data_IF_713826922735
#
_entry.id   IF_713826922735
#
_cell.length_a   1.000
_cell.length_b   1.000
_cell.length_c   1.000
_cell.angle_alpha   90.00
_cell.angle_beta   90.00
_cell.angle_gamma   90.00
#
_symmetry.space_group_name_H-M   'P 1'
#
loop_
_entity.id
_entity.type
_entity.pdbx_description
1 polymer ?
#
# COMPACT_ATOMS: atom_id res chain seq x y z
N UNK A 1 -56.68 -5.66 -34.55
CA UNK A 1 -55.81 -5.92 -33.86
C UNK A 1 -54.30 -5.58 -34.47
N UNK A 2 -53.91 -4.26 -34.06
CA UNK A 2 -52.59 -4.26 -35.14
C UNK A 2 -51.39 -4.41 -33.73
N UNK A 3 -50.51 -5.05 -34.05
CA UNK A 3 -49.21 -5.78 -33.59
C UNK A 3 -47.88 -4.75 -33.66
N UNK A 4 -47.60 -3.83 -32.83
CA UNK A 4 -46.22 -2.94 -33.00
C UNK A 4 -45.36 -4.24 -32.56
N UNK A 5 -44.34 -4.39 -32.96
CA UNK A 5 -42.97 -4.84 -33.14
C UNK A 5 -41.99 -3.63 -32.43
N UNK A 6 -41.39 -4.20 -31.17
CA UNK A 6 -40.46 -2.99 -30.43
C UNK A 6 -39.25 -3.84 -30.76
N UNK A 7 -38.57 -3.19 -31.77
CA UNK A 7 -36.85 -3.53 -32.59
C UNK A 7 -36.42 -2.91 -31.00
N UNK A 8 -35.60 -4.23 -30.24
CA UNK A 8 -34.42 -3.76 -28.89
C UNK A 8 -33.29 -3.46 -30.04
N UNK A 9 -32.49 -2.61 -30.33
CA UNK A 9 -31.40 -2.36 -30.61
C UNK A 9 -30.27 -2.80 -29.37
N UNK A 10 -29.93 -4.05 -29.44
CA UNK A 10 -28.55 -4.49 -28.70
C UNK A 10 -27.29 -3.43 -29.16
N UNK A 11 -26.70 -2.64 -28.40
CA UNK A 11 -25.86 -1.57 -28.51
C UNK A 11 -24.43 -2.42 -28.21
N UNK A 12 -23.85 -3.34 -28.81
CA UNK A 12 -22.56 -4.09 -28.43
C UNK A 12 -21.48 -3.38 -28.43
N UNK A 13 -21.40 -2.73 -27.39
CA UNK A 13 -20.55 -2.17 -26.81
C UNK A 13 -18.85 -3.06 -26.95
N UNK A 14 -18.08 -3.32 -28.20
CA UNK A 14 -17.09 -3.79 -28.30
C UNK A 14 -16.26 -3.27 -27.37
N UNK A 15 -16.00 -4.31 -26.39
CA UNK A 15 -14.48 -3.71 -25.10
C UNK A 15 -12.89 -3.93 -26.07
N UNK A 16 -12.81 -3.01 -26.36
CA UNK A 16 -11.06 -3.16 -27.42
C UNK A 16 -10.57 -3.42 -26.19
N UNK A 17 -9.87 -4.30 -26.07
CA UNK A 17 -8.46 -4.48 -25.02
C UNK A 17 -8.10 -3.42 -25.30
N UNK A 18 -7.06 -2.73 -24.59
CA UNK A 18 -5.39 -1.98 -24.47
C UNK A 18 -4.84 -3.05 -24.70
N UNK A 19 -3.43 -2.87 -25.85
CA UNK A 19 -2.71 -3.86 -26.09
C UNK A 19 -2.13 -3.02 -24.93
N UNK A 20 -2.21 -3.87 -24.04
CA UNK A 20 -0.52 -3.48 -22.59
C UNK A 20 0.36 -4.83 -22.98
N UNK A 21 1.98 -3.54 -23.33
CA UNK A 21 2.90 -4.77 -23.25
C UNK A 21 3.08 -5.68 -22.69
N UNK A 22 3.82 -6.89 -23.09
CA UNK A 22 4.07 -7.78 -22.03
C UNK A 22 5.02 -7.17 -20.66
N UNK A 23 4.80 -7.46 -19.22
CA UNK A 23 5.83 -7.38 -18.28
C UNK A 23 6.88 -7.50 -18.58
N UNK A 24 8.45 -6.94 -18.51
CA UNK A 24 9.25 -7.53 -18.16
C UNK A 24 9.46 -8.80 -17.91
N UNK A 25 10.68 -10.02 -17.91
CA UNK A 25 10.74 -11.14 -17.69
C UNK A 25 11.54 -10.86 -16.04
N UNK A 26 11.82 -11.62 -15.21
CA UNK A 26 12.26 -11.28 -13.97
C UNK A 26 12.95 -13.10 -14.04
N UNK A 27 14.11 -12.74 -13.12
CA UNK A 27 15.36 -14.35 -12.83
C UNK A 27 14.20 -14.80 -11.90
N UNK A 28 14.56 -15.83 -11.04
CA UNK A 28 14.01 -16.47 -10.00
C UNK A 28 15.14 -16.72 -9.04
N UNK A 29 14.10 -15.95 -7.57
CA UNK A 29 15.10 -16.30 -6.27
C UNK A 29 15.87 -17.75 -6.05
N UNK A 30 15.95 -18.91 -6.55
CA UNK A 30 16.33 -19.93 -6.73
C UNK A 30 17.21 -19.90 -7.67
N UNK A 31 17.26 -18.98 -8.28
CA UNK A 31 18.69 -18.89 -9.04
C UNK A 31 19.03 -17.11 -9.62
N UNK A 32 18.86 -16.06 -8.59
CA UNK A 32 18.91 -14.99 -8.63
C UNK A 32 19.69 -14.30 -9.40
N UNK A 33 19.50 -13.76 -10.64
CA UNK A 33 20.96 -12.85 -11.22
C UNK A 33 21.07 -12.01 -10.98
N UNK A 34 21.92 -10.71 -11.71
CA UNK A 34 22.64 -9.71 -11.21
C UNK A 34 23.38 -9.06 -9.84
N UNK A 35 22.85 -8.01 -9.51
CA UNK A 35 24.06 -7.75 -8.70
C UNK A 35 23.44 -7.52 -6.94
N UNK A 36 24.15 -8.52 -6.24
CA UNK A 36 23.23 -8.29 -5.06
C UNK A 36 23.32 -6.87 -4.52
N UNK A 37 22.94 -5.83 -4.01
CA UNK A 37 22.33 -4.55 -3.09
C UNK A 37 22.40 -4.72 -2.12
N UNK A 38 21.68 -5.46 -1.04
CA UNK A 38 21.46 -5.52 0.34
C UNK A 38 21.33 -7.28 0.53
N UNK A 39 21.62 -7.63 1.70
CA UNK A 39 21.33 -9.11 2.09
C UNK A 39 21.15 -9.32 3.56
N UNK A 40 20.12 -9.36 4.07
CA UNK A 40 19.73 -9.24 5.94
C UNK A 40 19.50 -10.92 6.25
N UNK A 41 20.43 -11.44 6.85
CA UNK A 41 20.68 -12.88 7.31
C UNK A 41 19.22 -13.24 8.17
N UNK A 42 18.62 -11.93 8.77
CA UNK A 42 17.17 -11.57 9.82
C UNK A 42 16.72 -10.71 9.83
N UNK A 43 15.76 -10.44 10.42
CA UNK A 43 15.28 -9.26 10.49
C UNK A 43 13.31 -9.07 10.30
N UNK A 44 13.16 -7.73 10.39
CA UNK A 44 11.48 -7.39 9.87
C UNK A 44 11.89 -7.05 8.73
N UNK A 45 11.14 -7.77 7.71
CA UNK A 45 11.31 -7.23 6.25
C UNK A 45 9.69 -6.78 5.28
N UNK A 46 9.42 -5.83 4.98
CA UNK A 46 8.29 -5.46 3.77
C UNK A 46 8.43 -6.16 2.66
N UNK A 47 7.04 -6.57 3.09
CA UNK A 47 6.51 -7.43 1.66
C UNK A 47 5.24 -6.61 0.82
N UNK A 48 5.57 -6.36 -0.51
CA UNK A 48 4.26 -5.55 -0.74
C UNK A 48 3.10 -6.40 -0.92
N UNK A 49 1.81 -5.77 -0.61
CA UNK A 49 0.74 -5.96 -0.92
C UNK A 49 0.03 -7.15 0.48
N UNK A 50 0.89 -7.30 1.27
CA UNK A 50 0.79 -8.61 2.58
C UNK A 50 0.72 -7.73 3.68
N UNK A 51 0.74 -5.80 3.82
CA UNK A 51 -0.29 -5.32 4.79
C UNK A 51 0.40 -5.43 6.35
N UNK A 52 1.58 -6.21 6.36
CA UNK A 52 2.66 -6.51 7.62
C UNK A 52 3.98 -6.75 6.95
N UNK A 53 4.82 -6.30 7.90
CA UNK A 53 6.49 -6.83 8.05
C UNK A 53 6.30 -8.54 8.43
N UNK A 54 7.48 -9.06 7.65
CA UNK A 54 7.40 -10.65 8.22
C UNK A 54 9.15 -10.72 8.88
N UNK A 55 9.08 -11.43 9.59
CA UNK A 55 10.35 -11.47 10.08
C UNK A 55 11.31 -12.64 9.10
N UNK A 56 12.74 -12.37 9.23
CA UNK A 56 12.76 -13.71 8.46
C UNK A 56 14.55 -12.77 7.54
N UNK A 57 15.16 -13.79 6.53
CA UNK A 57 15.98 -13.33 5.64
C UNK A 57 15.62 -12.55 5.02
N UNK A 58 16.21 -11.66 4.04
CA UNK A 58 15.55 -10.82 2.77
C UNK A 58 17.34 -10.33 2.25
N UNK A 59 17.11 -10.31 0.70
CA UNK A 59 18.04 -10.47 0.05
C UNK A 59 17.42 -9.51 -1.37
N UNK A 60 17.74 -8.91 -1.88
CA UNK A 60 17.56 -7.68 -2.86
C UNK A 60 19.07 -7.16 -4.19
N UNK A 61 17.98 -8.09 -5.03
CA UNK A 61 19.37 -8.01 -6.50
C UNK A 61 19.04 -6.81 -7.22
N UNK A 62 19.74 -6.18 -7.76
CA UNK A 62 19.59 -5.25 -9.03
C UNK A 62 19.96 -6.24 -10.42
N UNK A 63 18.72 -6.75 -11.14
CA UNK A 63 19.02 -7.37 -12.36
C UNK A 63 19.53 -6.07 -13.48
N UNK A 64 18.78 -4.96 -13.75
CA UNK A 64 19.50 -3.69 -14.57
C UNK A 64 18.42 -2.47 -13.79
N UNK A 65 18.99 -1.52 -14.60
CA UNK A 65 18.59 -0.25 -14.16
C UNK A 65 16.95 -0.31 -14.05
N UNK A 66 15.97 -0.67 -14.49
CA UNK A 66 14.67 -1.19 -14.20
C UNK A 66 14.20 -2.07 -13.32
N UNK A 67 14.44 -3.16 -13.00
CA UNK A 67 14.26 -4.44 -12.65
C UNK A 67 14.86 -4.56 -11.15
N UNK A 68 14.19 -4.64 -9.89
CA UNK A 68 15.19 -5.11 -8.67
C UNK A 68 14.32 -6.52 -8.29
N UNK A 69 15.01 -7.83 -8.23
CA UNK A 69 14.24 -9.25 -7.23
C UNK A 69 14.28 -8.86 -6.06
N UNK A 70 13.31 -9.12 -4.66
CA UNK A 70 13.30 -9.42 -3.99
C UNK A 70 13.29 -10.66 -3.41
N UNK A 71 14.27 -11.46 -2.59
CA UNK A 71 13.88 -12.72 -1.84
C UNK A 71 14.00 -12.97 -0.47
N UNK A 72 12.60 -13.03 0.18
CA UNK A 72 12.30 -13.40 1.11
C UNK A 72 12.05 -14.47 1.82
N UNK A 73 12.92 -14.91 2.92
CA UNK A 73 12.23 -16.40 3.70
C UNK A 73 12.21 -16.25 4.70
N UNK A 74 10.73 -16.41 5.55
CA UNK A 74 10.51 -16.45 6.91
C UNK A 74 11.63 -17.39 7.82
N UNK A 75 11.28 -16.32 8.92
CA UNK A 75 11.81 -17.35 9.99
C UNK A 75 11.15 -18.15 10.25
N UNK A 76 12.22 -19.92 10.62
CA UNK A 76 11.35 -21.24 11.32
C UNK A 76 11.77 -22.16 10.33
N UNK A 77 10.80 -23.19 10.58
CA UNK A 77 10.73 -24.48 9.48
C UNK A 77 9.80 -24.43 8.36
N UNK A 78 9.79 -23.10 7.80
CA UNK A 78 8.85 -22.54 6.96
C UNK A 78 9.77 -22.26 5.80
N UNK A 79 9.85 -23.42 4.85
CA UNK A 79 10.69 -23.08 3.60
C UNK A 79 9.65 -22.31 2.25
N UNK A 80 8.80 -21.92 2.74
CA UNK A 80 7.99 -21.26 1.63
C UNK A 80 8.69 -19.63 1.55
N UNK A 81 9.42 -19.00 0.76
CA UNK A 81 9.70 -17.91 0.57
C UNK A 81 9.02 -17.15 -0.19
N UNK A 82 9.28 -15.38 -0.17
CA UNK A 82 8.47 -14.67 -1.23
C UNK A 82 9.47 -14.16 -2.47
N UNK A 83 9.01 -14.05 -3.45
CA UNK A 83 9.74 -13.39 -4.20
C UNK A 83 9.17 -12.36 -4.66
N UNK A 84 9.56 -11.06 -4.48
CA UNK A 84 9.06 -9.89 -5.09
C UNK A 84 9.57 -9.73 -6.66
N UNK A 85 8.93 -9.20 -7.37
CA UNK A 85 9.49 -8.35 -8.83
C UNK A 85 8.85 -7.15 -8.67
N UNK A 86 10.62 -6.22 -9.02
CA UNK A 86 10.21 -5.27 -8.63
C UNK A 86 10.46 -4.21 -10.18
N UNK A 87 9.64 -3.97 -10.60
CA UNK A 87 9.48 -3.07 -11.96
C UNK A 87 9.43 -1.59 -11.92
N UNK A 88 10.62 -0.69 -11.94
CA UNK A 88 10.46 0.48 -12.07
C UNK A 88 10.00 1.41 -13.42
N UNK A 89 8.95 1.61 -13.23
CA UNK A 89 8.00 2.40 -14.64
C UNK A 89 8.38 4.02 -14.89
N UNK A 90 8.25 4.35 -16.00
CA UNK A 90 8.36 5.23 -16.77
C UNK A 90 7.50 5.81 -17.78
N UNK A 91 6.67 6.67 -17.37
CA UNK A 91 5.64 7.23 -18.50
C UNK A 91 4.45 6.19 -18.89
N UNK A 92 3.64 5.02 -18.25
CA UNK A 92 2.91 4.15 -18.21
C UNK A 92 1.55 5.19 -18.11
N UNK A 93 0.43 4.95 -18.99
CA UNK A 93 -0.80 5.71 -18.53
C UNK A 93 -1.13 4.40 -17.74
N UNK A 94 -2.24 5.41 -16.87
CA UNK A 94 -3.41 5.13 -15.61
C UNK A 94 -4.06 3.90 -16.24
N UNK A 95 -4.48 3.37 -18.02
CA UNK A 95 -5.08 2.63 -18.13
C UNK A 95 -3.92 1.29 -18.01
N UNK A 96 -2.80 1.46 -18.58
CA UNK A 96 -1.65 0.13 -18.60
C UNK A 96 -1.35 -0.06 -17.33
N UNK A 97 -1.46 0.90 -16.32
CA UNK A 97 -1.14 0.88 -14.70
C UNK A 97 -2.33 -0.15 -14.32
N UNK A 98 -3.58 0.19 -14.97
CA UNK A 98 -4.53 -0.30 -14.27
C UNK A 98 -5.16 -1.88 -14.79
N UNK A 99 -4.70 -2.44 -16.30
CA UNK A 99 -4.29 -3.54 -16.96
C UNK A 99 -2.73 -4.38 -16.05
N UNK A 100 -2.46 -3.81 -15.54
CA UNK A 100 -1.36 -4.85 -15.06
C UNK A 100 -1.68 -4.94 -13.47
N UNK A 101 -2.09 -4.17 -12.74
CA UNK A 101 -3.19 -4.35 -11.62
C UNK A 101 -4.16 -5.52 -11.31
N UNK A 102 -4.79 -5.61 -13.01
CA UNK A 102 -5.67 -6.72 -13.01
C UNK A 102 -4.66 -8.06 -13.06
N UNK A 103 -3.58 -8.21 -13.69
CA UNK A 103 -2.76 -9.17 -13.22
C UNK A 103 -2.29 -9.33 -12.19
N UNK A 104 -1.88 -8.56 -11.08
CA UNK A 104 -2.48 -8.89 -9.92
C UNK A 104 -0.81 -8.15 -9.26
N UNK A 105 -0.09 -7.15 -10.56
CA UNK A 105 0.86 -5.93 -10.45
C UNK A 105 0.28 -5.46 -9.26
N UNK A 106 1.03 -4.89 -8.05
CA UNK A 106 0.85 -3.68 -7.17
C UNK A 106 1.62 -2.44 -7.14
N UNK A 107 0.60 -1.61 -7.61
CA UNK A 107 1.22 0.12 -7.85
C UNK A 107 1.94 0.92 -6.94
N UNK A 108 3.19 1.33 -7.20
CA UNK A 108 3.69 1.98 -5.98
C UNK A 108 4.41 2.81 -6.33
N UNK A 109 3.59 3.99 -5.93
CA UNK A 109 3.60 5.11 -6.89
C UNK A 109 5.24 6.04 -6.52
N UNK A 110 5.73 5.72 -4.70
CA UNK A 110 7.35 6.02 -4.99
C UNK A 110 7.97 4.69 -4.57
N UNK A 111 8.90 4.30 -4.96
CA UNK A 111 9.52 3.16 -4.35
C UNK A 111 10.60 4.01 -2.97
N UNK A 112 10.76 5.37 -2.94
CA UNK A 112 11.35 5.61 -1.25
C UNK A 112 10.90 5.19 -0.09
N UNK A 113 9.96 4.83 -0.25
CA UNK A 113 8.86 4.20 0.95
C UNK A 113 9.77 2.78 1.27
N UNK A 114 10.38 2.18 0.10
CA UNK A 114 11.14 1.20 -0.02
C UNK A 114 11.60 0.86 -0.29
N UNK A 115 12.76 2.09 0.57
CA UNK A 115 14.42 2.16 -0.16
C UNK A 115 15.04 1.88 -1.39
N UNK A 116 14.30 1.88 -2.25
CA UNK A 116 14.48 2.34 -3.59
C UNK A 116 14.32 3.90 -4.08
N UNK A 117 14.62 3.63 -6.04
CA UNK A 117 14.71 4.73 -5.95
C UNK A 117 13.43 5.46 -6.13
N UNK A 118 13.69 7.09 -6.05
CA UNK A 118 12.34 7.88 -6.54
C UNK A 118 11.69 7.81 -7.40
N UNK A 119 10.75 6.68 -7.96
CA UNK A 119 9.92 6.49 -8.75
C UNK A 119 8.66 5.31 -8.66
N UNK A 120 8.33 5.54 -9.51
CA UNK A 120 6.82 4.68 -9.52
C UNK A 120 7.66 2.80 -10.14
N UNK A 121 6.91 2.18 -9.16
CA UNK A 121 7.26 0.73 -9.67
C UNK A 121 5.49 -0.13 -9.53
N UNK A 122 5.99 -0.90 -10.82
CA UNK A 122 4.82 -1.98 -9.87
C UNK A 122 5.85 -2.82 -9.67
N UNK A 123 4.88 -3.64 -8.73
CA UNK A 123 5.76 -4.96 -7.86
C UNK A 123 4.59 -6.09 -7.57
N UNK A 124 5.25 -7.40 -7.98
CA UNK A 124 4.29 -8.91 -8.24
C UNK A 124 5.20 -9.45 -7.62
N UNK A 125 4.26 -10.05 -5.99
CA UNK A 125 5.14 -11.33 -5.42
C UNK A 125 4.42 -12.71 -6.26
N UNK A 126 5.31 -13.65 -6.08
CA UNK A 126 5.83 -15.17 -6.65
C UNK A 126 5.89 -15.97 -5.49
N UNK A 127 5.79 -17.20 -4.89
CA UNK A 127 6.24 -18.09 -4.11
C UNK A 127 7.61 -18.70 -4.90
N UNK A 128 8.40 -18.97 -4.02
CA UNK A 128 9.72 -19.68 -4.14
C UNK A 128 10.00 -21.10 -2.93
N UNK A 129 10.98 -21.71 -3.18
CA UNK A 129 11.45 -22.68 -2.25
C UNK A 129 12.78 -21.72 -1.62
N UNK A 130 12.74 -21.51 -0.40
CA UNK A 130 14.19 -21.02 0.14
C UNK A 130 15.29 -21.83 0.41
N UNK A 131 15.01 -23.35 0.17
CA UNK A 131 15.90 -24.18 0.38
C UNK A 131 16.42 -24.64 -1.08
N UNK A 132 16.28 -24.31 -1.78
CA UNK A 132 17.15 -24.11 -3.45
C UNK A 132 17.96 -22.97 -3.38
N UNK A 133 18.86 -23.10 -2.70
CA UNK A 133 20.49 -22.48 -2.32
C UNK A 133 20.98 -22.30 -3.63
N UNK A 134 20.86 -20.72 -4.16
CA UNK A 134 22.16 -20.35 -5.20
C UNK A 134 23.37 -20.51 -4.80
N UNK A 135 23.89 -20.88 -5.82
CA UNK A 135 25.45 -20.88 -5.66
C UNK A 135 26.00 -19.87 -5.26
N UNK A 136 26.09 -19.15 -4.28
CA UNK A 136 27.04 -17.89 -3.89
C UNK A 136 27.99 -17.78 -4.38
N UNK A 137 28.39 -16.62 -5.09
CA UNK A 137 29.80 -16.56 -5.27
C UNK A 137 30.56 -16.62 -4.55
N UNK A 138 31.81 -18.04 -4.70
CA UNK A 138 32.54 -17.95 -3.54
C UNK A 138 33.45 -16.90 -3.45
N UNK A 139 33.33 -16.48 -2.51
CA UNK A 139 34.00 -14.76 -1.64
C UNK A 139 35.58 -15.81 -1.21
N UNK A 140 36.66 -15.67 -2.11
CA UNK A 140 38.32 -16.21 -2.65
C UNK A 140 38.30 -15.07 -1.41
N UNK A 141 38.55 -14.73 -0.55
CA UNK A 141 39.23 -13.45 0.37
C UNK A 141 40.81 -13.22 0.02
N UNK A 142 40.28 -11.73 -0.41
CA UNK A 142 41.29 -11.04 -1.16
C UNK A 142 41.59 -10.71 0.28
N UNK A 143 43.19 -10.83 0.72
CA UNK A 143 43.97 -10.15 2.22
C UNK A 143 44.22 -8.57 1.85
N UNK A 144 43.57 -8.24 2.34
CA UNK A 144 43.76 -6.37 2.71
C UNK A 144 44.32 -6.08 3.78
N UNK A 145 45.46 -5.38 3.84
CA UNK A 145 46.53 -4.96 4.13
C UNK A 145 46.06 -4.25 5.65
N UNK A 146 46.71 -4.96 6.84
CA UNK A 146 46.40 -4.47 8.28
C UNK A 146 47.03 -2.86 8.53
N UNK A 147 46.49 -2.15 9.50
CA UNK A 147 47.28 -0.76 9.73
C UNK A 147 48.00 -1.49 11.10
N UNK A 148 49.11 -0.94 11.51
CA UNK A 148 49.64 -1.58 12.71
C UNK A 148 49.16 -0.34 13.75
N UNK A 149 48.88 -1.31 14.68
CA UNK A 149 48.43 -0.68 16.55
C UNK A 149 49.64 -0.19 17.11
N UNK A 150 48.75 1.21 17.52
CA UNK A 150 49.37 1.77 18.72
C UNK A 150 48.67 1.95 19.78
N UNK A 151 49.44 1.30 21.37
CA UNK A 151 48.13 0.96 22.43
C UNK A 151 47.99 2.33 22.46
N UNK A 152 46.75 2.60 23.25
CA UNK A 152 46.63 3.51 24.17
C UNK A 152 45.29 2.75 25.09
N UNK A 153 44.72 3.11 26.71
CA UNK A 153 44.14 2.02 27.50
C UNK A 153 42.68 1.95 27.38
N UNK A 154 43.08 0.34 28.19
CA UNK A 154 41.61 -0.53 28.23
C UNK A 154 40.85 0.53 28.96
N UNK A 155 39.90 0.53 28.26
CA UNK A 155 38.36 0.69 29.06
C UNK A 155 37.64 -0.29 28.71
N UNK A 156 37.08 -1.63 29.15
CA UNK A 156 36.26 -2.46 29.22
C UNK A 156 34.71 -2.32 28.24
N UNK A 157 35.10 -3.60 27.11
CA UNK A 157 33.95 -4.09 26.75
C UNK A 157 32.48 -3.80 26.12
N UNK A 158 33.09 -3.95 24.89
CA UNK A 158 31.39 -4.74 23.90
C UNK A 158 32.11 -5.31 22.72
N UNK A 159 32.69 -6.32 23.30
CA UNK A 159 32.60 -7.56 22.25
C UNK A 159 31.25 -8.33 22.10
N UNK A 160 30.21 -7.95 20.97
CA UNK A 160 29.47 -9.10 20.64
C UNK A 160 28.89 -8.59 19.53
N UNK A 161 29.11 -9.99 18.37
CA UNK A 161 28.57 -9.97 17.13
C UNK A 161 27.09 -10.04 17.57
N UNK A 162 26.09 -9.80 17.63
CA UNK A 162 24.36 -9.63 17.84
C UNK A 162 24.03 -8.65 16.70
N UNK A 163 22.88 -8.89 16.36
CA UNK A 163 22.09 -8.45 15.60
C UNK A 163 21.66 -6.67 16.22
N UNK A 164 21.65 -5.64 15.59
CA UNK A 164 21.80 -4.48 16.00
C UNK A 164 20.08 -4.65 16.77
N UNK A 165 19.54 -4.78 17.96
CA UNK A 165 18.44 -4.69 18.54
C UNK A 165 18.27 -3.35 19.00
N UNK A 166 16.57 -2.97 18.51
CA UNK A 166 16.58 -1.43 18.78
C UNK A 166 16.70 -0.97 20.26
N UNK A 167 17.69 -0.11 21.12
CA UNK A 167 18.00 0.01 22.27
C UNK A 167 16.70 0.86 23.07
N UNK A 168 15.83 1.25 22.25
CA UNK A 168 14.94 1.52 23.00
C UNK A 168 13.59 0.85 22.71
N UNK A 169 12.33 0.90 24.00
CA UNK A 169 10.97 0.01 23.43
C UNK A 169 10.15 0.56 22.83
N UNK A 170 9.69 0.49 21.80
CA UNK A 170 8.86 0.62 20.62
C UNK A 170 7.51 2.03 21.49
N UNK A 171 7.10 3.21 20.72
CA UNK A 171 6.19 3.70 21.09
C UNK A 171 5.07 3.41 21.54
N UNK A 172 3.86 3.95 22.67
CA UNK A 172 2.83 3.55 22.44
C UNK A 172 2.00 4.17 21.22
N UNK A 173 1.19 2.96 21.02
CA UNK A 173 0.13 3.02 19.82
C UNK A 173 -0.54 4.80 19.87
N UNK A 174 -0.65 5.63 18.90
CA UNK A 174 -1.86 6.26 19.08
C UNK A 174 -3.35 6.02 18.58
N UNK A 175 -4.12 7.45 19.14
CA UNK A 175 -5.39 6.60 19.11
C UNK A 175 -6.30 7.73 18.16
N UNK A 176 -6.75 6.83 17.05
CA UNK A 176 -7.41 7.62 16.01
C UNK A 176 -8.63 8.48 16.77
N UNK A 177 -8.27 9.37 16.37
CA UNK A 177 -10.04 10.59 17.27
C UNK A 177 -11.17 10.70 15.93
N UNK A 178 -10.21 11.02 14.67
CA UNK A 178 -11.76 11.09 14.50
C UNK A 178 -10.90 10.41 12.69
N UNK A 179 -12.12 10.38 11.57
CA UNK A 179 -11.79 10.33 10.30
C UNK A 179 -13.16 10.87 9.59
N UNK A 180 -12.80 12.48 8.95
CA UNK A 180 -13.35 12.88 8.34
C UNK A 180 -13.42 13.25 7.33
N UNK A 181 -14.93 12.50 6.44
CA UNK A 181 -14.26 12.16 5.15
C UNK A 181 -15.34 13.38 4.16
N UNK A 182 -14.65 14.25 2.77
CA UNK A 182 -15.29 14.74 1.99
C UNK A 182 -14.91 14.55 1.16
N UNK A 183 -15.92 13.63 0.18
CA UNK A 183 -15.99 13.45 -1.46
C UNK A 183 -14.23 12.07 -1.39
N UNK A 184 -13.69 12.47 -2.17
CA UNK A 184 -11.92 11.63 -3.01
C UNK A 184 -11.24 12.30 -1.92
N UNK A 185 -11.94 12.66 -0.62
CA UNK A 185 -10.78 13.05 0.63
C UNK A 185 -10.90 12.47 2.07
N UNK A 186 -10.30 12.42 2.83
CA UNK A 186 -9.77 11.95 4.23
C UNK A 186 -9.13 12.78 5.08
N UNK A 187 -9.71 12.98 5.85
CA UNK A 187 -8.77 13.71 7.36
C UNK A 187 -9.05 13.08 8.54
N UNK A 188 -7.32 12.44 8.70
CA UNK A 188 -7.55 11.63 9.92
C UNK A 188 -6.81 12.71 10.76
N UNK A 189 -7.17 12.31 12.44
CA UNK A 189 -6.30 13.72 13.29
C UNK A 189 -6.64 12.10 14.50
N UNK A 190 -5.70 12.13 15.09
CA UNK A 190 -4.96 11.30 16.09
C UNK A 190 -4.10 11.91 17.53
N UNK A 191 -3.92 10.75 18.12
CA UNK A 191 -3.65 11.61 19.59
C UNK A 191 -1.61 11.87 19.40
N UNK A 192 -1.09 12.82 20.11
CA UNK A 192 0.32 12.94 20.08
C UNK A 192 0.75 11.66 20.98
N UNK A 193 1.78 11.30 20.37
CA UNK A 193 2.54 10.23 21.12
C UNK A 193 4.41 11.10 20.95
N UNK A 194 4.62 11.33 22.15
CA UNK A 194 5.80 12.12 22.59
C UNK A 194 7.22 11.65 22.05
N UNK A 195 7.39 10.43 22.23
CA UNK A 195 8.57 9.87 21.46
C UNK A 195 8.56 10.02 19.96
N UNK A 196 7.38 9.91 19.19
CA UNK A 196 7.20 9.65 17.81
C UNK A 196 7.88 10.71 17.17
N UNK A 197 8.82 10.60 16.39
CA UNK A 197 9.26 10.55 15.12
C UNK A 197 8.40 11.62 14.09
N UNK A 198 7.90 10.36 13.51
CA UNK A 198 6.43 10.25 12.48
C UNK A 198 5.95 9.47 12.86
N UNK A 199 4.09 9.83 11.68
CA UNK A 199 3.60 8.81 11.73
C UNK A 199 3.73 8.11 10.51
N UNK A 200 2.92 6.51 10.95
CA UNK A 200 2.87 5.59 9.28
C UNK A 200 1.25 5.73 9.16
N UNK A 201 0.59 5.41 8.37
CA UNK A 201 -0.98 5.60 7.61
C UNK A 201 -1.46 4.41 6.88
N UNK A 202 -1.74 3.55 7.33
CA UNK A 202 -1.92 2.45 6.10
C UNK A 202 -3.46 2.23 6.15
N UNK A 203 -4.51 1.63 4.92
CA UNK A 203 -5.63 2.16 4.42
C UNK A 203 -5.85 1.54 3.15
N UNK A 204 -6.85 0.97 3.21
CA UNK A 204 -7.93 0.05 2.37
C UNK A 204 -9.14 -0.48 2.31
N UNK A 205 -9.82 -0.85 1.67
CA UNK A 205 -11.53 -1.58 1.60
C UNK A 205 -11.81 -2.29 2.64
N UNK A 206 -10.87 -2.79 3.72
CA UNK A 206 -11.66 -3.97 4.60
C UNK A 206 -10.93 -3.63 5.72
N UNK A 207 -11.25 -3.89 6.61
CA UNK A 207 -10.32 -3.53 7.73
C UNK A 207 -9.66 -4.78 7.77
N UNK A 208 -8.31 -4.32 8.24
CA UNK A 208 -7.35 -5.22 8.73
C UNK A 208 -6.55 -5.74 6.96
N UNK A 209 -7.28 -5.35 5.70
CA UNK A 209 -6.32 -5.32 4.80
C UNK A 209 -5.99 -4.19 3.98
N UNK A 210 -5.08 -3.68 4.40
CA UNK A 210 -4.34 -2.56 4.26
C UNK A 210 -3.49 -2.45 2.95
N UNK A 211 -3.95 -1.80 1.68
CA UNK A 211 -3.10 -1.77 0.43
C UNK A 211 -2.85 -0.48 -0.02
N UNK A 212 -2.96 0.45 0.86
CA UNK A 212 -2.45 2.00 0.47
C UNK A 212 -1.81 2.26 1.78
N UNK A 213 -0.66 3.57 1.50
CA UNK A 213 -0.27 3.62 2.95
C UNK A 213 0.21 5.38 2.54
N UNK A 214 0.47 6.06 4.00
CA UNK A 214 1.84 7.15 4.40
C UNK A 214 2.77 6.85 5.21
N UNK A 215 3.71 6.71 4.60
CA UNK A 215 4.88 6.00 5.61
C UNK A 215 5.43 6.80 6.12
N UNK A 216 5.59 8.51 6.30
CA UNK A 216 5.87 9.58 6.72
C UNK A 216 4.97 10.83 7.07
N UNK A 217 4.53 11.01 7.80
CA UNK A 217 3.59 12.29 7.68
C UNK A 217 4.16 13.25 8.47
N UNK A 218 5.54 12.75 9.18
CA UNK A 218 6.55 13.91 9.58
C UNK A 218 5.51 13.66 11.37
N UNK A 219 5.92 14.62 12.38
CA UNK A 219 5.43 14.90 13.36
C UNK A 219 4.04 15.57 13.39
N UNK A 220 2.88 15.20 12.79
CA UNK A 220 1.61 16.07 13.21
C UNK A 220 0.87 15.08 13.78
N UNK A 221 -0.48 15.63 13.83
CA UNK A 221 -1.20 14.46 14.82
C UNK A 221 -2.90 14.58 14.05
N UNK A 222 -2.58 15.15 12.35
CA UNK A 222 -3.54 15.55 11.11
C UNK A 222 -3.08 15.30 9.98
N UNK A 223 -3.69 14.17 9.24
CA UNK A 223 -3.46 14.07 8.08
C UNK A 223 -4.04 13.93 6.79
N UNK A 224 -4.70 14.68 5.77
CA UNK A 224 -5.46 14.92 5.00
C UNK A 224 -5.19 13.39 3.51
N UNK A 225 -5.93 12.37 3.40
CA UNK A 225 -5.72 11.48 2.34
C UNK A 225 -6.34 12.14 1.24
N UNK A 226 -5.41 12.07 -0.08
CA UNK A 226 -6.79 12.92 -1.27
C UNK A 226 -6.84 11.16 -2.30
N UNK A 227 -7.64 11.66 -3.19
CA UNK A 227 -7.65 10.62 -4.44
C UNK A 227 -8.60 9.47 -4.25
N UNK A 228 -9.45 9.36 -2.86
CA UNK A 228 -9.86 8.34 -2.89
C UNK A 228 -11.01 8.08 -3.99
N UNK A 229 -11.59 6.81 -4.22
CA UNK A 229 -13.02 6.51 -4.74
C UNK A 229 -13.97 7.01 -3.61
N UNK A 230 -15.14 8.56 -4.32
CA UNK A 230 -15.97 8.79 -3.53
C UNK A 230 -17.07 7.30 -3.03
N UNK A 231 -17.01 6.69 -3.90
CA UNK A 231 -18.22 5.69 -3.29
C UNK A 231 -17.94 4.59 -2.51
N UNK A 232 -16.35 4.28 -2.64
CA UNK A 232 -15.95 3.41 -1.54
C UNK A 232 -15.74 3.41 -0.58
N UNK A 233 -15.96 2.83 1.11
CA UNK A 233 -15.50 2.55 1.89
C UNK A 233 -13.64 2.02 2.69
N UNK A 234 -13.23 3.23 3.26
CA UNK A 234 -12.09 2.96 3.79
C UNK A 234 -11.69 2.51 4.73
N UNK A 235 -10.64 1.65 5.88
CA UNK A 235 -10.73 1.67 6.66
C UNK A 235 -9.35 2.02 6.83
N UNK A 236 -9.05 2.65 8.21
CA UNK A 236 -7.46 3.87 8.40
C UNK A 236 -6.76 2.81 9.90
N UNK A 237 -5.44 2.63 9.92
CA UNK A 237 -4.58 2.47 10.93
C UNK A 237 -3.36 3.20 10.82
N UNK A 238 -3.24 3.77 12.04
CA UNK A 238 -1.91 4.55 12.28
C UNK A 238 -1.21 4.19 13.53
N UNK A 239 0.43 4.40 13.08
CA UNK A 239 1.03 3.99 14.17
C UNK A 239 2.15 5.23 13.92
N UNK A 240 2.54 5.61 15.33
CA UNK A 240 3.59 6.25 15.94
C UNK A 240 4.85 5.68 15.34
N UNK A 241 6.31 6.28 15.36
CA UNK A 241 7.73 5.91 15.06
C UNK A 241 8.68 6.68 15.56
N UNK A 242 9.28 6.20 16.26
CA UNK A 242 10.56 6.83 16.71
C UNK A 242 12.10 6.60 16.51
N UNK A 243 12.22 6.20 15.64
CA UNK A 243 13.27 6.40 14.45
C UNK A 243 13.82 5.02 14.44
N UNK A 244 13.44 3.91 15.52
CA UNK A 244 14.04 2.47 15.77
C UNK A 244 13.08 1.78 15.73
N UNK A 245 11.82 1.83 16.13
CA UNK A 245 10.72 1.03 16.37
C UNK A 245 9.04 1.51 16.01
N UNK A 246 8.15 1.02 14.77
CA UNK A 246 6.54 1.54 14.96
C UNK A 246 6.06 0.75 16.06
N UNK A 247 5.32 1.46 16.90
CA UNK A 247 4.12 1.33 17.79
C UNK A 247 3.45 0.15 17.26
N UNK A 248 2.20 -0.63 18.07
CA UNK A 248 1.25 -1.33 17.73
C UNK A 248 0.70 -0.06 17.12
N UNK A 249 -0.92 -0.83 16.11
CA UNK A 249 -1.55 -0.15 14.96
C UNK A 249 -2.76 1.06 16.30
N UNK A 250 -3.32 1.75 15.65
CA UNK A 250 -4.13 2.61 16.19
C UNK A 250 -5.19 2.25 16.85
N UNK A 251 -5.79 2.47 17.86
CA UNK A 251 -7.29 2.22 18.78
C UNK A 251 -8.22 2.50 18.25
N UNK A 252 -9.37 1.96 17.76
CA UNK A 252 -10.45 2.87 16.97
C UNK A 252 -11.00 3.84 18.62
N UNK A 253 -11.84 4.86 18.08
CA UNK A 253 -12.17 6.08 18.76
C UNK A 253 -12.77 4.88 20.20
N UNK A 254 -13.00 5.45 21.02
CA UNK A 254 -13.73 5.35 21.99
C UNK A 254 -15.04 5.71 21.68
N UNK A 255 -16.09 4.87 21.25
CA UNK A 255 -17.54 6.07 20.66
C UNK A 255 -17.90 6.62 21.90
N UNK A 256 -17.92 8.31 21.10
CA UNK A 256 -18.39 9.23 22.01
C UNK A 256 -18.24 10.21 20.74
N UNK A 257 -19.55 10.09 20.74
CA UNK A 257 -20.19 11.33 19.43
C UNK A 257 -21.07 10.73 18.43
N UNK A 258 -22.40 10.20 18.39
CA UNK A 258 -23.52 10.21 17.63
C UNK A 258 -23.14 11.12 16.27
N UNK A 259 -22.73 10.97 15.41
CA UNK A 259 -22.77 12.28 14.10
C UNK A 259 -24.46 11.70 13.57
N UNK A 260 -25.44 11.80 13.70
CA UNK A 260 -26.41 12.41 13.26
C UNK A 260 -26.37 12.94 12.21
N UNK A 261 -25.87 12.82 10.76
CA UNK A 261 -25.72 13.59 9.65
C UNK A 261 -26.74 12.81 8.95
N UNK A 262 -27.67 12.95 8.53
CA UNK A 262 -28.16 12.63 6.87
C UNK A 262 -27.51 12.51 6.22
N UNK A 263 -27.08 11.11 6.01
CA UNK A 263 -25.98 10.75 4.75
C UNK A 263 -27.03 11.25 3.32
N UNK A 264 -27.59 12.38 2.81
CA UNK A 264 -28.02 12.18 1.56
C UNK A 264 -27.26 12.05 0.18
N UNK A 265 -27.29 10.32 0.51
CA UNK A 265 -26.20 9.64 -0.87
C UNK A 265 -26.80 9.50 -1.94
N UNK A 266 -27.82 10.55 -2.65
CA UNK A 266 -28.40 10.77 -3.85
C UNK A 266 -27.62 11.31 -4.73
N UNK A 267 -27.13 10.71 -5.80
CA UNK A 267 -26.92 11.35 -7.35
C UNK A 267 -27.48 12.10 -7.40
N UNK A 268 -26.95 13.83 -7.50
CA UNK A 268 -27.41 15.34 -7.50
C UNK A 268 -28.61 14.85 -8.93
N UNK A 269 -28.38 14.67 -10.51
CA UNK A 269 -29.12 13.80 -11.03
C UNK A 269 -30.51 13.39 -10.90
N UNK A 270 -30.29 12.11 -10.04
CA UNK A 270 -31.39 11.44 -9.56
C UNK A 270 -32.16 11.92 -8.57
N UNK A 271 -31.99 13.17 -7.93
CA UNK A 271 -32.51 14.07 -6.88
C UNK A 271 -32.89 14.80 -7.85
N UNK A 272 -33.00 15.71 -8.48
CA UNK A 272 -33.15 16.78 -9.14
C UNK A 272 -34.40 16.19 -10.32
N UNK A 273 -33.63 14.86 -11.00
CA UNK A 273 -35.27 14.26 -11.49
C UNK A 273 -36.26 13.83 -10.81
N UNK A 274 -36.19 13.33 -9.22
CA UNK A 274 -37.19 12.81 -8.77
C UNK A 274 -37.77 14.36 -8.07
N UNK A 275 -37.24 15.37 -7.69
CA UNK A 275 -37.96 16.83 -7.71
C UNK A 275 -38.92 16.90 -8.67
N UNK A 276 -37.94 17.26 -9.72
CA UNK A 276 -38.66 17.58 -11.04
C UNK A 276 -40.40 16.75 -11.62
N UNK A 277 -40.20 15.62 -10.76
CA UNK A 277 -40.75 14.75 -11.41
C UNK A 277 -41.90 14.49 -10.29
N UNK A 278 -41.57 14.83 -9.10
CA UNK A 278 -42.69 15.19 -7.96
C UNK A 278 -43.79 16.86 -8.24
N UNK A 279 -42.89 17.71 -8.67
CA UNK A 279 -43.45 18.94 -9.26
C UNK A 279 -44.47 18.79 -10.36
N UNK A 280 -44.26 17.83 -11.23
CA UNK A 280 -44.84 17.95 -12.13
C UNK A 280 -46.60 16.96 -12.26
N UNK A 281 -46.03 15.68 -11.35
CA UNK A 281 -47.17 15.43 -10.62
C UNK A 281 -48.14 16.13 -9.91
N UNK A 282 -47.87 16.95 -9.05
CA UNK A 282 -48.29 17.99 -8.27
C UNK A 282 -49.22 18.74 -9.17
N UNK A 283 -48.23 19.72 -10.21
CA UNK A 283 -48.68 20.42 -11.11
C UNK A 283 -50.33 19.66 -11.83
N UNK A 284 -49.95 18.49 -12.49
CA UNK A 284 -50.76 17.64 -13.22
C UNK A 284 -52.09 17.47 -11.94
N UNK A 285 -51.73 17.23 -11.01
CA UNK A 285 -53.20 17.03 -10.53
C UNK A 285 -53.94 18.50 -9.95
N UNK A 286 -53.24 19.40 -9.89
CA UNK A 286 -54.02 21.25 -9.67
C UNK A 286 -54.78 21.31 -10.94
N UNK A 287 -53.78 20.98 -12.27
CA UNK A 287 -54.54 21.22 -13.97
C UNK A 287 -55.72 20.19 -13.59
N UNK A 288 -55.68 18.65 -13.39
CA UNK A 288 -57.38 17.71 -13.20
C UNK A 288 -58.55 18.60 -12.31
N UNK A 289 -58.08 18.77 -11.22
CA UNK A 289 -58.53 19.56 -10.27
C UNK A 289 -59.56 21.01 -11.08
N UNK A 290 -58.79 21.69 -11.98
CA UNK A 290 -59.50 22.80 -12.78
C UNK A 290 -60.20 22.54 -13.81
N UNK A 291 -60.03 21.66 -14.74
CA UNK A 291 -60.81 20.85 -15.58
C UNK A 291 -61.57 19.91 -15.18
N UNK A 292 -61.90 19.61 -14.03
CA UNK A 292 -62.99 18.84 -13.13
C UNK A 292 -64.27 19.78 -12.57
N UNK A 293 -63.71 21.04 -12.89
CA UNK A 293 -65.39 21.78 -12.75
C UNK A 293 -65.96 22.72 -14.13
#
# INVERSE_FOLDING_TARGET
MKRFYILASALLLAISAVPVSAAPGFPACSSPEGTLKVSYESGWHGIIGTGANHEGSDSVYAINGSQLLQCFCPAGDNDAGTQTDWWKISGLSESEINAYRLQGWVFVPSGLDWGLDDASFLAKNSSFDCKENPPGPSATPTPTPSPTVTPGPKNDDFSESGPWVCPRPAPPAPVLLNVARNGTTATLVWSEVPQATHYTISYGLKPGEYIYGVPNTGKVTAYTIGNLDPVAAYYFSIRAVDDCAPSGPSSEPAIGGSVLGLATTGNSQTIFGLILMGLSLLGLSFWSRRVSK
#
